data_IF_638091059919
#
_entry.id   IF_638091059919
#
_cell.length_a   1.000
_cell.length_b   1.000
_cell.length_c   1.000
_cell.angle_alpha   90.00
_cell.angle_beta   90.00
_cell.angle_gamma   90.00
#
_symmetry.space_group_name_H-M   'P 1'
#
loop_
_entity.id
_entity.type
_entity.pdbx_description
1 polymer ?
#
# COMPACT_ATOMS: atom_id res chain seq x y z
N UNK A 1 54.15 39.14 33.59
CA UNK A 1 55.17 38.23 33.02
C UNK A 1 55.42 38.17 31.97
N UNK A 2 56.72 38.67 31.70
CA UNK A 2 57.64 38.39 30.53
C UNK A 2 57.91 37.05 30.49
N UNK A 3 58.60 35.94 30.09
CA UNK A 3 59.07 36.21 28.50
C UNK A 3 59.03 34.48 27.72
N UNK A 4 58.91 34.81 26.00
CA UNK A 4 59.98 34.47 25.52
C UNK A 4 59.36 33.57 24.22
N UNK A 5 59.49 34.65 23.08
CA UNK A 5 60.27 34.41 22.04
C UNK A 5 61.23 32.60 22.02
N UNK A 6 62.28 32.30 20.69
CA UNK A 6 62.04 33.08 19.30
C UNK A 6 61.51 31.86 18.37
N UNK A 7 61.41 31.86 16.94
CA UNK A 7 62.35 31.89 15.74
C UNK A 7 62.92 31.37 14.99
N UNK A 8 62.83 30.76 14.07
CA UNK A 8 63.82 30.40 12.82
C UNK A 8 64.30 29.01 13.05
N UNK A 9 64.05 28.14 11.89
CA UNK A 9 64.81 27.91 11.19
C UNK A 9 64.34 26.98 9.65
N UNK A 10 65.46 28.34 8.81
CA UNK A 10 65.29 27.37 7.25
C UNK A 10 65.42 26.09 6.89
N UNK A 11 65.63 26.35 5.88
CA UNK A 11 65.66 25.05 4.54
C UNK A 11 64.90 24.05 4.36
N UNK A 12 64.57 23.89 2.70
CA UNK A 12 64.13 23.45 1.78
C UNK A 12 65.44 21.98 1.55
N UNK A 13 64.80 21.09 1.75
CA UNK A 13 65.37 19.76 0.60
C UNK A 13 64.43 18.94 -0.15
N UNK A 14 64.12 18.82 -1.24
CA UNK A 14 63.01 18.36 -1.82
C UNK A 14 63.54 17.04 -2.87
N UNK A 15 63.04 16.05 -3.04
CA UNK A 15 62.15 15.12 -2.89
C UNK A 15 62.60 13.41 -2.82
N UNK A 16 61.85 12.78 -2.42
CA UNK A 16 61.62 11.21 -2.95
C UNK A 16 60.76 10.37 -2.16
N UNK A 17 59.37 9.54 -2.80
CA UNK A 17 58.34 8.46 -2.29
C UNK A 17 58.23 8.34 -1.51
N UNK A 18 56.89 8.34 -0.77
CA UNK A 18 55.77 7.81 -1.16
C UNK A 18 54.50 8.11 -0.18
N UNK A 19 53.47 7.56 -1.06
CA UNK A 19 52.10 7.20 -0.24
C UNK A 19 51.30 8.37 -0.16
N UNK A 20 50.64 9.07 -1.75
CA UNK A 20 49.71 8.74 -1.51
C UNK A 20 48.42 9.47 -0.47
N UNK A 21 48.21 10.55 -0.14
CA UNK A 21 47.77 11.88 0.53
C UNK A 21 46.53 12.33 0.15
N UNK A 22 45.25 11.14 1.07
CA UNK A 22 44.39 11.44 1.45
C UNK A 22 43.43 12.67 0.60
N UNK A 23 42.56 12.67 -0.21
CA UNK A 23 41.96 13.50 -0.59
C UNK A 23 40.65 12.59 -1.40
N UNK A 24 40.15 11.39 -0.20
CA UNK A 24 39.17 10.91 -0.44
C UNK A 24 38.06 11.07 0.81
N UNK A 25 37.75 12.23 1.43
CA UNK A 25 36.81 12.28 2.57
C UNK A 25 35.68 12.76 2.32
N UNK A 26 35.13 13.22 0.86
CA UNK A 26 33.83 13.64 0.53
C UNK A 26 33.23 13.56 -0.47
N UNK A 27 33.34 11.81 -0.71
CA UNK A 27 32.59 11.78 -1.57
C UNK A 27 31.89 10.09 -0.84
N UNK A 28 31.42 10.28 0.29
CA UNK A 28 30.99 9.67 0.94
C UNK A 28 29.35 9.42 2.31
N UNK A 29 29.12 10.17 1.55
CA UNK A 29 27.45 11.30 2.14
C UNK A 29 26.99 11.48 1.54
N UNK A 30 27.08 11.72 -0.03
CA UNK A 30 25.85 11.46 -1.05
C UNK A 30 25.09 10.30 -1.81
N UNK A 31 25.54 8.66 -0.81
CA UNK A 31 24.29 7.90 -0.68
C UNK A 31 23.59 7.76 -0.20
N UNK A 32 23.21 8.32 1.39
CA UNK A 32 21.98 8.28 2.05
C UNK A 32 20.53 8.79 1.64
N UNK A 33 19.77 8.55 1.54
CA UNK A 33 18.55 9.08 1.25
C UNK A 33 18.18 8.94 -0.01
N UNK A 34 17.96 8.21 -0.90
CA UNK A 34 16.84 8.12 -1.81
C UNK A 34 16.16 6.52 -2.18
N UNK A 35 16.14 5.80 -0.67
CA UNK A 35 15.21 5.00 -0.53
C UNK A 35 13.17 5.63 -0.01
N UNK A 36 13.02 6.59 -1.03
CA UNK A 36 11.68 6.95 -1.34
C UNK A 36 10.79 5.71 -1.04
N UNK A 37 10.77 4.81 -0.86
CA UNK A 37 10.22 3.97 -0.84
C UNK A 37 8.72 4.08 -1.25
N UNK A 38 7.68 4.09 -2.29
CA UNK A 38 6.95 5.07 -3.20
C UNK A 38 5.74 4.49 -2.38
N UNK A 39 5.44 5.41 -1.23
CA UNK A 39 3.87 5.37 -0.73
C UNK A 39 3.14 5.15 -1.85
N UNK A 40 2.58 4.14 -2.06
CA UNK A 40 1.17 4.19 -3.25
C UNK A 40 0.03 5.28 -2.57
N UNK A 41 -0.23 6.24 -2.66
CA UNK A 41 -1.14 6.90 -2.49
C UNK A 41 -2.40 6.48 -2.80
N UNK A 42 -3.09 6.45 -1.48
CA UNK A 42 -4.55 5.38 -1.07
C UNK A 42 -5.27 6.41 -2.37
N UNK A 43 -6.20 6.17 -3.08
CA UNK A 43 -7.38 7.04 -3.46
C UNK A 43 -7.96 7.27 -2.57
N UNK A 44 -8.36 8.96 -2.74
CA UNK A 44 -8.97 9.45 -1.41
C UNK A 44 -10.90 8.87 -1.40
N UNK A 45 -11.44 9.05 -3.23
CA UNK A 45 -12.72 8.41 -3.47
C UNK A 45 -12.86 7.37 -2.71
N UNK A 46 -12.10 6.21 -3.01
CA UNK A 46 -11.93 5.08 -2.22
C UNK A 46 -12.07 5.07 -0.68
N UNK A 47 -11.08 5.57 0.32
CA UNK A 47 -11.17 6.04 1.34
C UNK A 47 -12.75 6.30 1.94
N UNK A 48 -13.46 7.44 1.17
CA UNK A 48 -14.62 7.85 1.61
C UNK A 48 -15.96 6.59 1.23
N UNK A 49 -15.63 5.94 0.12
CA UNK A 49 -16.27 4.83 -0.41
C UNK A 49 -16.70 4.08 0.51
N UNK A 50 -15.22 3.49 0.95
CA UNK A 50 -15.18 2.20 1.96
C UNK A 50 -15.31 2.58 3.15
N UNK A 51 -15.14 3.90 3.30
CA UNK A 51 -15.45 4.94 5.06
C UNK A 51 -16.86 4.43 5.68
N UNK A 52 -17.95 5.22 4.15
CA UNK A 52 -19.06 5.27 4.31
C UNK A 52 -19.81 4.18 4.27
N UNK A 53 -19.09 2.91 4.34
CA UNK A 53 -19.46 1.31 4.20
C UNK A 53 -19.37 1.14 5.54
N UNK A 54 -18.86 1.55 6.29
CA UNK A 54 -18.41 1.11 7.37
C UNK A 54 -16.90 0.86 7.72
N UNK A 55 -16.36 0.69 6.78
CA UNK A 55 -14.67 -0.18 6.51
C UNK A 55 -13.63 0.60 6.23
N UNK A 56 -12.67 0.15 6.91
CA UNK A 56 -11.26 1.43 7.21
C UNK A 56 -10.20 0.46 6.62
N UNK A 57 -8.99 1.26 5.55
CA UNK A 57 -8.02 1.05 4.77
C UNK A 57 -7.57 0.97 5.62
N UNK A 58 -6.69 -0.12 5.51
CA UNK A 58 -4.82 -0.35 6.29
C UNK A 58 -4.20 -0.09 5.36
N UNK A 59 -3.84 -0.63 3.78
CA UNK A 59 -2.91 -0.74 2.74
C UNK A 59 -3.85 -0.73 1.53
N UNK A 60 -3.06 -0.47 0.22
CA UNK A 60 -3.78 -1.12 -0.94
C UNK A 60 -2.94 -2.38 -1.20
N UNK A 61 -3.34 -3.07 -1.72
CA UNK A 61 -2.66 -4.57 -1.77
C UNK A 61 -2.33 -4.49 -3.49
N UNK A 62 -3.61 -4.60 -4.24
CA UNK A 62 -3.29 -4.52 -6.09
C UNK A 62 -4.19 -3.85 -6.47
N UNK A 63 -3.90 -3.57 -7.94
CA UNK A 63 -4.88 -2.60 -8.69
C UNK A 63 -4.55 -3.36 -10.29
N UNK A 64 -5.71 -3.76 -10.95
CA UNK A 64 -5.74 -4.61 -11.86
C UNK A 64 -6.72 -3.80 -13.18
N UNK A 65 -6.41 -3.50 -14.02
CA UNK A 65 -7.48 -3.38 -15.12
C UNK A 65 -7.20 -4.41 -16.39
N UNK A 66 -9.02 -4.61 -16.53
CA UNK A 66 -9.39 -5.30 -17.83
C UNK A 66 -10.82 -5.56 -17.94
N UNK A 67 -10.86 -6.37 -18.65
CA UNK A 67 -12.29 -6.37 -19.57
C UNK A 67 -13.18 -7.30 -18.30
N UNK A 68 -14.20 -6.75 -18.22
CA UNK A 68 -15.31 -7.56 -16.98
C UNK A 68 -15.74 -8.60 -17.70
N UNK A 69 -15.44 -9.89 -17.91
CA UNK A 69 -15.80 -10.89 -18.31
C UNK A 69 -15.82 -12.14 -17.32
N UNK A 70 -17.03 -11.96 -16.46
CA UNK A 70 -17.46 -13.27 -15.86
C UNK A 70 -18.54 -13.92 -16.23
N UNK A 71 -18.20 -15.74 -15.92
CA UNK A 71 -19.28 -16.24 -16.38
C UNK A 71 -20.11 -16.42 -15.30
N UNK A 72 -21.36 -16.60 -16.59
CA UNK A 72 -22.70 -16.63 -15.29
C UNK A 72 -22.89 -17.36 -14.13
N UNK A 73 -22.45 -18.73 -14.34
CA UNK A 73 -22.27 -19.86 -12.71
C UNK A 73 -21.54 -18.65 -11.87
N UNK A 74 -21.02 -18.15 -12.33
CA UNK A 74 -20.13 -16.83 -10.81
C UNK A 74 -20.45 -15.76 -10.63
N UNK A 75 -21.67 -14.91 -12.01
CA UNK A 75 -22.37 -14.47 -11.72
C UNK A 75 -23.24 -14.09 -10.58
N UNK A 76 -24.13 -15.33 -10.67
CA UNK A 76 -24.84 -15.97 -9.82
C UNK A 76 -24.30 -15.74 -7.89
N UNK A 77 -22.90 -16.24 -8.15
CA UNK A 77 -22.67 -16.86 -6.62
C UNK A 77 -22.52 -15.20 -6.21
N UNK A 78 -22.11 -14.27 -6.95
CA UNK A 78 -21.70 -13.10 -7.02
C UNK A 78 -23.05 -12.43 -6.38
N UNK A 79 -24.12 -12.06 -6.83
CA UNK A 79 -25.89 -11.80 -6.74
C UNK A 79 -26.57 -12.69 -5.61
N UNK A 80 -26.05 -13.81 -5.30
CA UNK A 80 -26.72 -14.21 -3.84
C UNK A 80 -26.00 -13.79 -3.04
N UNK A 81 -24.57 -13.13 -2.80
CA UNK A 81 -23.98 -12.57 -2.07
C UNK A 81 -24.56 -11.16 -1.88
N UNK A 82 -25.59 -10.52 -2.43
CA UNK A 82 -26.01 -9.47 -2.73
C UNK A 82 -25.43 -8.52 -3.75
N UNK A 83 -24.35 -8.85 -4.33
CA UNK A 83 -23.24 -8.37 -5.39
C UNK A 83 -23.92 -8.33 -6.87
N UNK A 84 -24.73 -7.40 -7.15
CA UNK A 84 -25.77 -7.47 -8.44
C UNK A 84 -24.90 -6.59 -9.32
N UNK A 85 -24.11 -5.41 -9.45
CA UNK A 85 -23.70 -4.69 -9.41
C UNK A 85 -22.98 -5.05 -11.08
N UNK A 86 -21.85 -6.46 -10.72
CA UNK A 86 -21.42 -6.74 -11.91
C UNK A 86 -21.57 -7.05 -13.32
N UNK A 87 -23.32 -7.59 -12.89
CA UNK A 87 -23.76 -7.22 -14.02
C UNK A 87 -24.33 -6.60 -14.99
N UNK A 88 -24.22 -5.24 -14.87
CA UNK A 88 -24.30 -4.17 -15.41
C UNK A 88 -23.10 -3.34 -16.35
N UNK A 89 -21.85 -4.16 -16.08
CA UNK A 89 -20.56 -3.93 -16.63
C UNK A 89 -20.20 -4.76 -17.57
N UNK A 90 -20.62 -6.04 -17.58
CA UNK A 90 -20.23 -7.02 -18.56
C UNK A 90 -20.25 -6.25 -19.82
N UNK A 91 -18.36 -7.06 -20.11
CA UNK A 91 -18.21 -6.37 -21.40
C UNK A 91 -17.06 -5.28 -21.35
N UNK A 92 -17.27 -4.52 -19.85
CA UNK A 92 -16.89 -3.15 -20.42
C UNK A 92 -14.91 -3.39 -19.62
N UNK A 93 -14.74 -2.49 -19.59
CA UNK A 93 -13.29 -2.38 -19.29
C UNK A 93 -13.13 -1.43 -17.74
N UNK A 94 -12.75 -2.27 -17.06
CA UNK A 94 -12.82 -2.15 -15.33
C UNK A 94 -11.62 -2.06 -14.65
N UNK A 95 -11.43 -0.93 -13.63
CA UNK A 95 -10.05 -1.30 -12.71
C UNK A 95 -10.15 -1.50 -11.08
N UNK A 96 -10.23 -2.92 -11.18
CA UNK A 96 -10.18 -3.87 -9.74
C UNK A 96 -8.70 -3.20 -8.87
N UNK A 97 -9.41 -2.39 -7.84
CA UNK A 97 -8.66 -2.51 -6.16
C UNK A 97 -8.68 -3.21 -4.98
N UNK A 98 -8.00 -3.72 -5.13
CA UNK A 98 -7.69 -4.65 -3.54
C UNK A 98 -7.38 -3.88 -2.38
N UNK A 99 -7.78 -4.19 -1.31
CA UNK A 99 -7.50 -3.32 0.00
C UNK A 99 -7.56 -4.44 0.88
N UNK A 100 -6.13 -4.09 2.09
CA UNK A 100 -6.68 -4.80 3.10
C UNK A 100 -7.20 -3.59 4.12
N UNK A 101 -8.38 -4.09 4.94
CA UNK A 101 -9.10 -3.50 5.82
C UNK A 101 -8.35 -3.50 6.93
N UNK A 102 -8.85 -2.61 8.33
CA UNK A 102 -8.07 -2.82 9.66
C UNK A 102 -8.77 -3.64 10.22
N UNK A 103 -9.67 -4.35 10.05
CA UNK A 103 -10.77 -4.92 10.88
C UNK A 103 -10.21 -6.42 10.70
N UNK A 104 -10.01 -7.86 11.51
CA UNK A 104 -9.91 -8.87 11.38
C UNK A 104 -11.08 -10.10 11.58
N UNK A 105 -11.11 -10.99 11.26
CA UNK A 105 -11.85 -12.02 11.00
C UNK A 105 -11.88 -12.65 12.57
N UNK A 106 -12.63 -13.93 12.96
CA UNK A 106 -12.82 -14.29 14.22
C UNK A 106 -10.89 -15.03 14.47
N UNK A 107 -10.58 -15.24 13.27
CA UNK A 107 -9.17 -16.26 13.45
C UNK A 107 -8.10 -15.14 13.64
N UNK A 108 -8.18 -13.73 13.25
CA UNK A 108 -7.06 -12.31 13.73
C UNK A 108 -6.74 -12.25 12.13
N UNK A 109 -7.39 -13.36 11.02
CA UNK A 109 -6.75 -12.13 9.55
C UNK A 109 -7.45 -11.36 9.33
N UNK A 110 -7.17 -10.66 8.44
CA UNK A 110 -7.57 -9.14 8.09
C UNK A 110 -7.95 -9.27 7.02
N UNK A 111 -9.52 -8.51 6.65
CA UNK A 111 -10.68 -8.86 5.82
C UNK A 111 -10.15 -7.82 4.53
N UNK A 112 -10.46 -8.20 3.19
CA UNK A 112 -9.91 -7.36 2.37
C UNK A 112 -11.63 -6.43 1.32
N UNK A 113 -10.94 -5.68 1.01
CA UNK A 113 -11.94 -5.16 -0.03
C UNK A 113 -11.45 -5.09 -1.55
N UNK A 114 -12.94 -5.38 -2.50
CA UNK A 114 -12.36 -5.27 -3.67
C UNK A 114 -13.15 -4.13 -4.03
N UNK A 115 -12.93 -3.04 -4.65
CA UNK A 115 -13.23 -2.04 -5.34
C UNK A 115 -13.45 -2.10 -6.99
N UNK A 116 -14.21 -1.78 -7.27
CA UNK A 116 -14.44 -1.39 -9.30
C UNK A 116 -14.42 -0.07 -9.39
N UNK A 117 -13.59 0.25 -10.31
CA UNK A 117 -14.15 1.23 -11.19
C UNK A 117 -14.02 1.17 -12.33
N UNK A 118 -15.03 1.92 -13.37
CA UNK A 118 -15.21 2.67 -14.55
C UNK A 118 -14.59 4.12 -15.11
N UNK A 119 -15.62 4.80 -15.61
CA UNK A 119 -15.48 6.43 -15.12
C UNK A 119 -15.64 6.56 -13.55
N UNK A 120 -16.69 6.01 -12.75
CA UNK A 120 -16.31 6.27 -11.73
C UNK A 120 -16.63 4.57 -10.50
N UNK A 121 -16.65 4.88 -8.98
CA UNK A 121 -16.35 4.02 -8.46
C UNK A 121 -17.96 3.09 -8.88
N UNK A 122 -18.07 2.19 -9.49
CA UNK A 122 -19.71 0.67 -9.80
C UNK A 122 -19.99 0.27 -8.72
N UNK A 123 -19.11 -0.25 -7.76
CA UNK A 123 -19.41 -0.98 -6.50
C UNK A 123 -17.95 -1.68 -5.94
N UNK A 124 -18.13 -2.29 -5.01
CA UNK A 124 -17.13 -3.30 -4.15
C UNK A 124 -17.97 -4.42 -3.57
N UNK A 125 -16.72 -5.26 -3.08
CA UNK A 125 -17.05 -6.71 -1.92
C UNK A 125 -15.75 -6.82 -1.15
N UNK A 126 -16.36 -7.07 -0.35
CA UNK A 126 -15.37 -8.15 1.07
C UNK A 126 -15.03 -9.16 0.63
N UNK A 127 -14.30 -9.56 1.96
CA UNK A 127 -13.69 -10.97 1.65
C UNK A 127 -13.45 -11.29 2.99
N UNK A 128 -13.70 -12.20 3.74
CA UNK A 128 -13.29 -13.20 4.89
C UNK A 128 -12.48 -14.32 4.36
N UNK A 129 -11.15 -14.31 4.84
CA UNK A 129 -10.34 -14.87 4.46
C UNK A 129 -10.18 -16.31 5.17
N UNK A 130 -11.01 -16.33 5.97
CA UNK A 130 -11.12 -17.89 6.80
C UNK A 130 -12.35 -18.63 6.13
N UNK A 131 -13.43 -18.02 5.39
CA UNK A 131 -14.49 -18.46 5.08
C UNK A 131 -14.44 -18.85 3.92
N UNK A 132 -15.65 -19.51 3.41
CA UNK A 132 -15.83 -20.11 2.37
C UNK A 132 -17.18 -20.89 2.07
N UNK A 133 -18.08 -19.91 0.97
CA UNK A 133 -17.44 -18.47 0.24
C UNK A 133 -16.97 -17.45 0.94
N UNK A 134 -15.94 -16.76 1.23
CA UNK A 134 -15.88 -15.68 1.81
C UNK A 134 -16.17 -14.22 1.50
N UNK A 135 -16.93 -13.97 0.48
CA UNK A 135 -17.53 -12.86 -0.26
C UNK A 135 -18.98 -12.42 0.69
N UNK A 136 -18.70 -11.65 0.59
CA UNK A 136 -20.02 -10.68 1.64
C UNK A 136 -20.38 -8.91 1.13
N UNK A 137 -21.27 -8.39 0.76
CA UNK A 137 -21.55 -7.64 0.81
C UNK A 137 -21.26 -5.90 1.62
N UNK A 138 -20.41 -4.98 1.21
CA UNK A 138 -19.93 -4.09 2.01
C UNK A 138 -20.94 -3.35 3.07
N UNK A 139 -21.96 -3.26 2.79
CA UNK A 139 -23.09 -3.14 3.51
C UNK A 139 -23.63 -4.01 4.99
N UNK A 140 -22.77 -5.44 4.87
CA UNK A 140 -23.06 -6.05 5.90
C UNK A 140 -22.59 -6.29 7.24
N UNK A 141 -21.45 -4.41 7.49
CA UNK A 141 -21.08 -4.93 8.60
C UNK A 141 -21.90 -5.19 10.00
N UNK A 142 -23.01 -4.80 10.02
CA UNK A 142 -23.36 -5.09 11.40
C UNK A 142 -23.85 -6.50 11.44
N UNK A 143 -24.42 -7.04 10.38
CA UNK A 143 -24.34 -8.57 10.28
C UNK A 143 -23.12 -9.37 10.53
N UNK A 144 -22.36 -9.29 10.16
CA UNK A 144 -20.83 -9.87 10.47
C UNK A 144 -20.88 -9.72 11.47
N UNK A 145 -20.69 -9.25 12.30
CA UNK A 145 -20.40 -8.50 14.10
C UNK A 145 -21.58 -9.30 14.51
N UNK A 146 -23.00 -9.56 14.34
CA UNK A 146 -23.74 -10.55 14.84
C UNK A 146 -23.90 -11.66 14.60
N UNK A 147 -23.06 -12.12 13.76
CA UNK A 147 -23.38 -13.62 13.27
C UNK A 147 -21.46 -13.81 13.54
N UNK A 148 -21.32 -12.97 14.74
CA UNK A 148 -19.74 -13.38 14.88
C UNK A 148 -18.28 -13.87 14.06
N UNK A 149 -18.46 -13.14 12.46
CA UNK A 149 -17.96 -13.43 11.95
C UNK A 149 -16.71 -12.76 11.98
N UNK A 150 -16.37 -11.17 12.35
CA UNK A 150 -15.58 -10.22 12.58
C UNK A 150 -15.85 -9.83 14.15
N UNK A 151 -14.44 -9.73 14.08
CA UNK A 151 -14.20 -8.74 15.74
C UNK A 151 -14.36 -7.60 15.81
N UNK A 152 -14.90 -6.94 16.74
CA UNK A 152 -15.62 -5.36 17.12
C UNK A 152 -14.05 -4.72 17.27
#
# INVERSE_FOLDING_TARGET
MNPLKPLIFNTTIKPRRCCYENEMFLILVAILNVSACGQKTLNEEHKVFLFNKGWLIKKSIEVETYILDIPNEMLSNYEASGIAFLSEYLGEEVTQYSYELKEEDVEGKRLKAVVFEAEEIIGGYGILPSWTPGTFNLDDKERLINDQMIKQ
#
